data_IF_680540840317
#
_entry.id   IF_680540840317
#
_cell.length_a   1.000
_cell.length_b   1.000
_cell.length_c   1.000
_cell.angle_alpha   90.00
_cell.angle_beta   90.00
_cell.angle_gamma   90.00
#
_symmetry.space_group_name_H-M   'P 1'
#
loop_
_entity.id
_entity.type
_entity.pdbx_description
1 polymer ?
#
# COMPACT_ATOMS: atom_id res chain seq x y z
N UNK A 1 23.86 -9.46 -9.58
CA UNK A 1 22.99 -10.46 -10.79
C UNK A 1 23.53 -10.42 -12.36
N UNK A 2 23.46 -9.22 -12.47
CA UNK A 2 24.39 -8.67 -14.15
C UNK A 2 25.92 -9.69 -14.09
N UNK A 3 26.48 -9.10 -13.03
CA UNK A 3 27.85 -9.89 -12.96
C UNK A 3 27.74 -12.16 -13.21
N UNK A 4 26.96 -11.52 -12.13
CA UNK A 4 26.67 -13.57 -12.16
C UNK A 4 26.12 -13.92 -13.92
N UNK A 5 25.11 -13.40 -14.47
CA UNK A 5 24.76 -13.75 -15.51
C UNK A 5 25.85 -14.13 -16.33
N UNK A 6 26.60 -13.11 -16.50
CA UNK A 6 27.76 -12.66 -17.19
C UNK A 6 28.98 -13.59 -17.26
N UNK A 7 29.09 -14.00 -16.02
CA UNK A 7 29.74 -15.20 -15.35
C UNK A 7 29.31 -16.33 -15.84
N UNK A 8 28.11 -16.75 -15.79
CA UNK A 8 26.89 -18.00 -16.28
C UNK A 8 27.73 -17.83 -17.80
N UNK A 9 27.09 -16.78 -18.41
CA UNK A 9 27.70 -17.26 -19.94
C UNK A 9 28.95 -17.21 -20.33
N UNK A 10 30.10 -16.72 -19.66
CA UNK A 10 31.46 -16.88 -20.11
C UNK A 10 31.79 -18.31 -19.61
N UNK A 11 30.97 -19.03 -18.70
CA UNK A 11 31.31 -20.57 -18.39
C UNK A 11 31.33 -21.79 -20.01
N UNK A 12 29.55 -20.67 -20.06
CA UNK A 12 29.17 -21.48 -21.29
C UNK A 12 29.94 -21.39 -22.69
N UNK A 13 30.71 -20.66 -22.72
CA UNK A 13 31.27 -19.59 -23.84
C UNK A 13 32.92 -20.64 -24.25
N UNK A 14 33.04 -20.98 -22.83
CA UNK A 14 34.17 -21.45 -22.47
C UNK A 14 34.51 -22.76 -23.02
N UNK A 15 33.72 -23.66 -22.23
CA UNK A 15 32.93 -25.08 -22.50
C UNK A 15 31.66 -25.23 -23.80
N UNK A 16 32.64 -25.70 -25.35
CA UNK A 16 32.32 -25.82 -26.48
C UNK A 16 31.20 -27.45 -26.64
N UNK A 17 29.81 -27.23 -25.56
CA UNK A 17 29.54 -29.31 -25.96
C UNK A 17 28.13 -28.36 -26.93
N UNK A 18 27.50 -29.84 -27.82
CA UNK A 18 26.81 -29.66 -28.50
C UNK A 18 25.63 -28.82 -28.57
N UNK A 19 25.03 -29.18 -27.26
CA UNK A 19 24.15 -28.70 -26.18
C UNK A 19 23.97 -27.40 -26.01
N UNK A 20 25.19 -26.62 -26.02
CA UNK A 20 25.50 -25.43 -25.47
C UNK A 20 24.54 -24.02 -26.46
N UNK A 21 24.52 -24.71 -27.47
CA UNK A 21 23.87 -23.85 -28.68
C UNK A 21 22.13 -23.59 -28.01
N UNK A 22 21.70 -24.91 -27.44
CA UNK A 22 20.70 -24.81 -27.18
C UNK A 22 20.25 -24.32 -25.75
N UNK A 23 21.29 -24.45 -25.30
CA UNK A 23 20.65 -23.61 -23.41
C UNK A 23 20.99 -22.04 -23.84
N UNK A 24 21.89 -21.42 -24.60
CA UNK A 24 22.26 -20.40 -24.96
C UNK A 24 20.79 -19.75 -25.90
N UNK A 25 20.24 -20.58 -26.66
CA UNK A 25 18.95 -20.31 -27.11
C UNK A 25 17.84 -20.52 -26.04
N UNK A 26 17.34 -21.26 -25.15
CA UNK A 26 17.27 -21.56 -24.51
C UNK A 26 16.86 -19.80 -23.58
N UNK A 27 18.40 -19.40 -23.06
CA UNK A 27 18.50 -18.01 -22.14
C UNK A 27 17.88 -17.03 -22.67
N UNK A 28 18.71 -16.65 -24.12
CA UNK A 28 17.59 -15.71 -24.96
C UNK A 28 16.20 -15.49 -24.86
N UNK A 29 15.88 -16.91 -25.17
CA UNK A 29 14.21 -16.78 -24.75
C UNK A 29 13.69 -16.75 -23.38
N UNK A 30 14.52 -16.99 -22.74
CA UNK A 30 13.84 -16.54 -21.04
C UNK A 30 14.79 -15.12 -21.03
N UNK A 31 15.45 -14.02 -21.61
CA UNK A 31 15.45 -12.92 -21.52
C UNK A 31 14.32 -12.39 -21.93
N UNK A 32 14.41 -12.83 -23.57
CA UNK A 32 12.88 -11.91 -24.20
C UNK A 32 11.98 -12.33 -23.42
N UNK A 33 11.32 -13.41 -22.62
CA UNK A 33 10.12 -13.39 -22.05
C UNK A 33 10.07 -12.95 -20.62
N UNK A 34 11.45 -12.53 -20.37
CA UNK A 34 11.14 -11.78 -19.45
C UNK A 34 10.74 -10.42 -19.18
N UNK A 35 10.84 -9.67 -20.18
CA UNK A 35 9.84 -8.30 -20.33
C UNK A 35 9.23 -8.40 -21.32
N UNK A 36 8.37 -7.69 -21.53
CA UNK A 36 7.42 -7.12 -22.71
C UNK A 36 7.60 -5.60 -23.03
N UNK A 37 7.23 -5.51 -23.90
CA UNK A 37 6.73 -4.10 -24.35
C UNK A 37 5.68 -3.67 -24.97
N UNK A 38 5.43 -2.50 -23.64
CA UNK A 38 4.36 -1.77 -24.18
C UNK A 38 3.89 -0.57 -24.11
N UNK A 39 3.36 -0.26 -25.13
CA UNK A 39 2.85 1.03 -25.80
C UNK A 39 2.04 1.87 -25.26
N UNK A 40 2.51 3.02 -24.77
CA UNK A 40 1.47 4.48 -24.61
C UNK A 40 0.46 4.76 -25.66
N UNK A 41 -0.70 5.79 -25.41
CA UNK A 41 -1.37 6.04 -26.83
C UNK A 41 -0.79 7.11 -27.61
N UNK A 42 0.23 7.83 -27.24
CA UNK A 42 1.24 8.82 -27.91
C UNK A 42 2.30 7.94 -29.08
N UNK A 43 2.05 6.03 -28.63
CA UNK A 43 3.16 5.33 -29.57
C UNK A 43 4.39 4.98 -28.35
N UNK A 44 4.96 5.59 -27.33
CA UNK A 44 6.36 5.39 -27.05
C UNK A 44 5.85 3.96 -26.31
N UNK A 45 7.04 3.32 -26.41
CA UNK A 45 7.75 2.25 -25.72
C UNK A 45 8.17 1.72 -24.67
N UNK A 46 7.56 1.51 -24.13
CA UNK A 46 7.82 1.00 -22.57
C UNK A 46 8.45 -0.11 -22.20
N UNK A 47 9.55 -0.70 -21.70
CA UNK A 47 9.74 -2.13 -21.51
C UNK A 47 9.20 -2.33 -20.14
N UNK A 48 8.99 -3.43 -19.50
CA UNK A 48 7.78 -4.11 -18.71
C UNK A 48 8.38 -5.11 -17.87
N UNK A 49 8.79 -5.48 -16.89
CA UNK A 49 8.97 -7.01 -16.37
C UNK A 49 7.55 -7.84 -17.21
N UNK A 50 7.91 -9.13 -17.61
CA UNK A 50 6.93 -10.22 -17.83
C UNK A 50 5.96 -10.37 -16.47
N UNK A 51 4.47 -9.94 -16.69
CA UNK A 51 3.72 -10.80 -15.50
C UNK A 51 3.11 -8.84 -14.87
N UNK A 52 3.57 -7.95 -15.15
CA UNK A 52 3.51 -6.71 -14.78
C UNK A 52 1.91 -6.35 -15.03
N UNK A 53 1.42 -5.55 -14.04
CA UNK A 53 -0.11 -5.10 -14.12
C UNK A 53 -0.27 -3.64 -14.36
N UNK A 54 -1.36 -3.53 -14.96
CA UNK A 54 -1.70 -1.86 -15.47
C UNK A 54 -0.94 -1.09 -14.13
N UNK A 55 -1.55 -1.17 -12.80
CA UNK A 55 -1.06 -0.33 -11.86
C UNK A 55 0.79 -0.47 -11.61
N UNK A 56 1.54 -1.29 -12.21
CA UNK A 56 2.87 -1.80 -12.30
C UNK A 56 3.09 -0.31 -13.73
N UNK A 57 2.52 -0.58 -14.64
CA UNK A 57 2.51 0.52 -15.96
C UNK A 57 2.54 2.28 -15.10
N UNK A 58 1.95 2.00 -14.53
CA UNK A 58 1.05 3.50 -13.99
C UNK A 58 2.49 4.11 -13.35
N UNK A 59 2.86 3.04 -12.43
CA UNK A 59 3.82 3.83 -11.74
C UNK A 59 5.59 3.92 -12.14
N UNK A 60 5.42 3.03 -13.24
CA UNK A 60 6.42 3.25 -14.06
C UNK A 60 6.69 4.28 -15.06
N UNK A 61 5.61 4.82 -15.51
CA UNK A 61 5.53 6.18 -15.77
C UNK A 61 5.24 7.70 -15.04
N UNK A 62 4.45 7.84 -14.27
CA UNK A 62 4.73 8.87 -12.59
C UNK A 62 4.05 8.22 -11.74
N UNK A 63 4.25 8.51 -10.72
CA UNK A 63 4.18 8.40 -9.07
C UNK A 63 2.84 8.71 -9.14
N UNK A 64 2.46 10.19 -9.47
CA UNK A 64 0.84 10.92 -9.76
C UNK A 64 -0.05 9.62 -10.51
N UNK A 65 -0.01 8.90 -11.72
CA UNK A 65 -0.55 8.18 -12.39
C UNK A 65 -1.49 6.83 -11.60
N UNK A 66 0.42 6.37 -10.71
CA UNK A 66 -0.07 5.22 -10.12
C UNK A 66 -1.09 5.39 -8.95
N UNK A 67 -0.53 6.16 -8.26
CA UNK A 67 -1.11 6.83 -6.96
C UNK A 67 -2.87 7.13 -7.04
N UNK A 68 -2.99 7.04 -8.42
CA UNK A 68 -4.64 7.88 -8.71
C UNK A 68 -5.21 7.13 -9.84
N UNK A 69 -4.61 5.95 -9.85
CA UNK A 69 -4.93 4.88 -11.07
C UNK A 69 -6.31 4.32 -10.38
N UNK A 70 -7.27 4.31 -11.41
CA UNK A 70 -9.13 3.68 -11.32
C UNK A 70 -9.05 2.42 -12.05
N UNK A 71 -8.37 2.27 -12.98
CA UNK A 71 -8.56 1.18 -14.33
C UNK A 71 -7.40 1.45 -15.12
N UNK A 72 -7.46 0.87 -16.22
CA UNK A 72 -7.02 1.24 -17.64
C UNK A 72 -7.65 0.31 -18.60
N UNK A 73 -7.33 1.11 -20.32
CA UNK A 73 -7.65 0.34 -21.38
C UNK A 73 -6.31 -0.21 -22.02
N UNK A 74 -6.51 -0.88 -22.57
CA UNK A 74 -6.17 -1.80 -22.67
C UNK A 74 -6.37 -2.14 -24.26
N UNK A 75 -5.84 -1.88 -25.21
CA UNK A 75 -6.09 -2.34 -26.70
C UNK A 75 -7.78 -1.80 -26.59
N UNK A 76 -7.94 -0.75 -26.26
CA UNK A 76 -8.98 -0.16 -26.41
C UNK A 76 -9.85 -0.55 -25.71
N UNK A 77 -9.89 -1.63 -24.55
CA UNK A 77 -10.75 -2.20 -23.64
C UNK A 77 -11.01 -2.14 -22.14
N UNK A 78 -11.70 -1.62 -21.31
CA UNK A 78 -11.14 -1.54 -20.18
C UNK A 78 -11.39 -2.59 -19.28
N UNK A 79 -9.84 -2.64 -18.43
CA UNK A 79 -9.78 -3.34 -17.46
C UNK A 79 -9.09 -2.96 -15.99
N UNK A 80 -9.17 -3.95 -15.19
CA UNK A 80 -8.96 -3.20 -13.72
C UNK A 80 -7.79 -3.46 -12.96
N UNK A 81 -6.89 -2.45 -12.41
CA UNK A 81 -5.85 -2.29 -12.12
C UNK A 81 -5.11 -3.38 -11.98
N UNK A 82 -5.32 -4.55 -11.29
CA UNK A 82 -4.58 -6.15 -11.28
C UNK A 82 -4.72 -6.91 -13.02
N UNK A 83 -5.05 -6.33 -14.31
CA UNK A 83 -5.07 -6.87 -14.86
C UNK A 83 -3.74 -7.21 -15.93
N UNK A 84 -2.82 -8.50 -16.16
CA UNK A 84 -1.71 -8.85 -16.64
C UNK A 84 -1.60 -8.08 -18.24
N UNK A 85 -0.30 -7.38 -18.40
CA UNK A 85 0.15 -6.85 -19.77
C UNK A 85 0.65 -7.76 -20.16
N UNK A 86 0.19 -7.81 -21.76
CA UNK A 86 1.09 -8.74 -22.69
C UNK A 86 1.94 -7.83 -23.44
N UNK A 87 3.08 -8.19 -24.17
CA UNK A 87 3.76 -7.77 -24.83
C UNK A 87 2.84 -6.91 -26.44
N UNK A 88 3.45 -6.15 -26.55
CA UNK A 88 2.41 -5.53 -27.67
C UNK A 88 1.32 -4.57 -27.47
N UNK A 89 1.14 -4.46 -26.33
CA UNK A 89 -0.45 -3.79 -25.58
C UNK A 89 0.02 -2.82 -26.03
N UNK A 90 -1.34 -1.41 -26.20
CA UNK A 90 -1.55 0.02 -26.05
C UNK A 90 -2.07 -0.17 -24.80
N UNK A 91 -1.34 0.74 -23.80
CA UNK A 91 -2.10 0.95 -22.73
C UNK A 91 -2.44 2.42 -22.37
N UNK A 92 -4.00 2.73 -21.85
CA UNK A 92 -3.85 3.72 -21.05
C UNK A 92 -4.28 4.00 -20.18
N UNK A 93 -3.83 4.90 -19.03
CA UNK A 93 -3.84 4.88 -17.73
C UNK A 93 -4.81 5.52 -17.48
N UNK A 94 -6.00 5.20 -16.70
CA UNK A 94 -7.33 6.54 -16.35
C UNK A 94 -7.04 6.54 -14.19
N UNK A 95 -7.38 7.72 -14.54
CA UNK A 95 -6.75 8.47 -12.82
C UNK A 95 -8.54 9.00 -12.67
N UNK A 96 -8.45 9.22 -11.23
CA UNK A 96 -9.39 9.69 -10.64
C UNK A 96 -8.40 10.48 -9.23
N UNK A 97 -9.45 11.84 -9.15
CA UNK A 97 -8.70 12.59 -8.43
C UNK A 97 -9.05 12.31 -7.15
N UNK A 98 -10.14 11.55 -6.65
CA UNK A 98 -10.38 10.98 -5.58
C UNK A 98 -10.02 9.68 -4.76
N UNK A 99 -9.25 9.44 -5.88
CA UNK A 99 -8.50 7.54 -5.59
C UNK A 99 -7.41 7.63 -4.79
N UNK A 100 -7.68 6.91 -3.40
CA UNK A 100 -6.24 6.60 -2.80
C UNK A 100 -5.37 5.15 -2.77
N UNK A 101 -4.12 5.50 -2.37
CA UNK A 101 -3.71 4.17 -2.42
C UNK A 101 -4.19 3.46 -1.49
N UNK A 102 -4.48 1.61 -2.21
CA UNK A 102 -4.89 1.39 -1.06
C UNK A 102 -4.22 -0.18 -0.71
N UNK A 103 -4.11 -0.52 0.86
CA UNK A 103 -3.05 -1.48 0.91
C UNK A 103 -3.21 -3.05 0.60
N UNK A 104 -4.56 -3.49 -0.03
CA UNK A 104 -4.40 -4.18 -1.06
C UNK A 104 -3.39 -4.21 -2.31
N UNK A 105 -3.62 -3.16 -2.60
CA UNK A 105 -2.44 -2.97 -4.13
C UNK A 105 -1.43 -3.55 -4.28
N UNK A 106 -0.58 -3.75 -3.24
CA UNK A 106 0.75 -4.82 -2.79
C UNK A 106 0.31 -5.96 -3.15
N UNK A 107 -0.62 -6.74 -3.20
CA UNK A 107 -1.00 -8.14 -3.15
C UNK A 107 -0.56 -8.67 -4.78
N UNK A 108 -0.95 -7.42 -6.02
CA UNK A 108 -1.27 -8.08 -7.12
C UNK A 108 0.17 -6.82 -7.80
N UNK A 109 0.31 -5.77 -7.38
CA UNK A 109 1.79 -5.38 -8.20
C UNK A 109 3.05 -6.54 -7.94
N UNK A 110 4.10 -6.50 -9.44
CA UNK A 110 4.74 -7.41 -9.57
C UNK A 110 5.96 -6.76 -9.61
N UNK A 111 6.04 -5.32 -9.78
CA UNK A 111 7.24 -4.62 -9.72
C UNK A 111 7.88 -4.17 -7.98
N UNK A 112 9.00 -4.19 -8.45
CA UNK A 112 9.26 -3.99 -6.46
C UNK A 112 9.38 -2.08 -6.56
N UNK A 113 9.37 -1.60 -7.99
CA UNK A 113 9.09 0.07 -7.89
C UNK A 113 7.70 -0.01 -7.60
N UNK A 114 6.70 -0.53 -7.51
CA UNK A 114 5.38 -0.02 -7.63
C UNK A 114 5.03 -0.69 -6.32
N UNK A 115 5.47 -1.51 -5.49
CA UNK A 115 5.73 -2.32 -4.34
C UNK A 115 6.10 -0.77 -3.47
N UNK A 116 7.36 -0.47 -3.45
CA UNK A 116 8.13 0.49 -2.78
C UNK A 116 7.53 1.87 -2.64
N UNK A 117 6.97 2.29 -3.79
CA UNK A 117 5.94 3.83 -3.97
C UNK A 117 4.50 3.36 -3.18
N UNK A 118 4.09 2.27 -3.35
CA UNK A 118 2.40 1.89 -2.72
C UNK A 118 3.32 2.36 -1.15
N UNK A 119 4.21 1.35 -0.99
CA UNK A 119 4.56 1.46 0.58
C UNK A 119 4.81 2.41 1.19
N UNK A 120 5.79 3.51 0.48
CA UNK A 120 6.18 5.01 0.81
C UNK A 120 4.34 5.30 1.29
N UNK A 121 3.52 5.77 0.26
CA UNK A 121 2.78 6.58 0.20
C UNK A 121 1.81 5.90 1.21
N UNK A 122 1.55 5.02 1.55
CA UNK A 122 0.42 4.67 2.79
C UNK A 122 1.15 4.82 3.88
N UNK A 123 2.64 4.70 4.09
CA UNK A 123 3.08 5.08 5.66
C UNK A 123 3.17 6.52 5.61
N UNK A 124 3.55 7.53 4.53
CA UNK A 124 3.25 9.00 4.51
C UNK A 124 1.13 8.98 4.87
N UNK A 125 0.72 8.87 4.24
CA UNK A 125 -0.93 9.13 4.60
C UNK A 125 -1.13 8.42 6.46
N UNK A 126 -0.63 7.36 6.63
CA UNK A 126 -0.96 6.84 8.26
C UNK A 126 -0.10 7.68 8.93
N UNK A 127 1.00 8.35 9.00
CA UNK A 127 1.40 9.50 9.32
C UNK A 127 0.57 11.12 9.30
N UNK A 128 0.23 11.29 8.37
CA UNK A 128 -0.84 12.44 8.51
C UNK A 128 -2.51 12.10 9.10
N UNK A 129 -2.63 10.80 9.32
CA UNK A 129 -3.88 10.66 9.67
C UNK A 129 -3.50 10.45 11.47
N UNK A 130 -1.78 9.61 11.76
CA UNK A 130 -2.11 9.69 13.17
C UNK A 130 -1.52 11.61 13.75
N UNK A 131 -1.41 11.96 13.22
CA UNK A 131 -1.41 13.26 13.65
C UNK A 131 -2.22 14.43 13.71
N UNK A 132 -3.28 13.81 12.68
CA UNK A 132 -4.78 14.03 12.74
C UNK A 132 -5.50 13.78 13.89
N UNK A 133 -5.49 12.94 14.11
CA UNK A 133 -6.05 11.65 15.54
C UNK A 133 -5.24 12.32 16.72
N UNK A 134 -3.73 13.01 17.04
CA UNK A 134 -3.10 13.64 18.21
C UNK A 134 -3.92 14.92 18.08
N UNK A 135 -4.22 15.51 17.38
CA UNK A 135 -4.76 16.91 17.04
C UNK A 135 -6.24 16.83 17.97
N UNK A 136 -7.05 15.56 17.55
CA UNK A 136 -8.51 15.36 17.86
C UNK A 136 -8.51 15.13 19.64
N UNK A 137 -7.30 14.66 19.95
CA UNK A 137 -7.11 14.50 21.25
C UNK A 137 -6.88 15.82 21.84
N UNK A 138 -5.51 16.25 22.00
CA UNK A 138 -5.33 17.45 22.45
C UNK A 138 -6.36 18.46 22.59
N UNK A 139 -6.77 19.02 21.18
CA UNK A 139 -8.28 19.55 21.27
C UNK A 139 -9.06 19.22 22.80
N UNK A 140 -9.75 17.98 22.59
CA UNK A 140 -10.37 17.30 23.68
C UNK A 140 -10.45 17.33 25.10
N UNK A 141 -8.89 16.99 25.18
CA UNK A 141 -8.21 17.59 26.43
C UNK A 141 -8.44 19.30 27.18
N UNK A 142 -8.01 19.74 26.11
CA UNK A 142 -7.98 21.14 26.58
C UNK A 142 -9.66 21.69 27.08
N UNK A 143 -10.48 20.82 26.05
CA UNK A 143 -11.67 21.51 26.42
C UNK A 143 -12.08 20.76 27.61
N UNK A 144 -11.13 19.69 28.26
CA UNK A 144 -11.85 19.23 29.52
C UNK A 144 -10.88 19.29 30.58
N UNK A 145 -9.66 20.38 30.43
CA UNK A 145 -9.14 21.10 31.26
C UNK A 145 -7.93 20.22 31.48
N UNK A 146 -7.54 19.30 30.93
CA UNK A 146 -6.78 18.33 30.74
C UNK A 146 -5.59 18.44 30.08
N UNK A 147 -4.18 18.09 30.57
CA UNK A 147 -3.06 17.76 29.55
C UNK A 147 -2.82 16.68 29.19
N UNK A 148 -2.33 17.09 28.12
CA UNK A 148 -1.40 15.97 26.73
C UNK A 148 -0.28 15.00 27.55
N UNK A 149 0.03 14.56 28.37
CA UNK A 149 0.41 13.45 29.11
C UNK A 149 0.91 11.97 28.38
N UNK A 150 1.98 11.50 28.56
CA UNK A 150 2.25 10.08 28.49
C UNK A 150 1.18 9.40 29.17
N UNK A 151 0.84 9.13 30.64
CA UNK A 151 -0.10 8.70 30.96
C UNK A 151 -1.59 8.61 30.94
N UNK A 152 -1.66 9.66 30.68
CA UNK A 152 -3.13 10.19 29.88
C UNK A 152 -3.73 9.40 28.76
N UNK A 153 -2.22 9.24 27.56
CA UNK A 153 -2.21 8.75 26.61
C UNK A 153 -2.46 6.78 26.66
N UNK A 154 -1.68 6.64 27.79
CA UNK A 154 -1.56 5.23 28.03
C UNK A 154 -3.18 4.71 28.81
N UNK A 155 -3.55 5.49 29.28
CA UNK A 155 -5.29 4.76 30.23
C UNK A 155 -6.14 5.28 29.15
N UNK A 156 -6.17 5.58 28.17
CA UNK A 156 -6.98 5.73 26.90
C UNK A 156 -7.12 4.59 25.98
N UNK A 157 -5.52 4.06 25.67
CA UNK A 157 -5.29 3.24 24.90
C UNK A 157 -5.57 1.84 25.75
N UNK A 158 -5.53 1.46 27.25
CA UNK A 158 -5.79 0.83 27.90
C UNK A 158 -6.99 0.40 28.39
N UNK A 159 -7.82 1.45 27.99
CA UNK A 159 -9.51 1.66 28.06
C UNK A 159 -10.26 1.17 26.44
N UNK A 160 -9.94 1.73 25.51
CA UNK A 160 -10.01 1.19 24.05
C UNK A 160 -9.03 -0.14 23.74
N UNK A 161 -8.41 -0.97 24.71
CA UNK A 161 -7.78 -2.12 24.04
C UNK A 161 -6.94 -2.09 23.32
N UNK A 162 -6.01 -0.97 23.00
CA UNK A 162 -5.21 -1.08 22.01
C UNK A 162 -4.02 -1.07 22.62
N UNK A 163 -2.95 -1.78 21.52
CA UNK A 163 -2.04 -1.66 22.32
C UNK A 163 -0.80 -1.00 21.81
N UNK A 164 -0.74 -0.08 21.19
CA UNK A 164 0.23 0.74 20.38
C UNK A 164 -0.85 2.11 20.26
N UNK A 165 0.03 3.29 20.84
CA UNK A 165 -0.51 4.27 20.63
C UNK A 165 -0.48 5.15 19.11
N UNK A 166 0.37 5.11 18.58
CA UNK A 166 0.34 5.09 16.90
C UNK A 166 -1.23 4.58 16.42
N UNK A 167 -1.45 3.33 16.76
CA UNK A 167 -2.81 2.72 16.68
C UNK A 167 -4.24 3.24 16.89
N UNK A 168 -3.57 4.23 18.05
CA UNK A 168 -4.59 4.85 19.58
C UNK A 168 -4.97 6.23 18.01
N UNK A 169 -4.25 6.97 17.75
CA UNK A 169 -4.16 8.39 17.04
C UNK A 169 -4.72 7.76 15.57
N UNK A 170 -4.65 6.77 14.78
CA UNK A 170 -4.93 6.39 13.48
C UNK A 170 -6.58 6.41 14.02
N UNK A 171 -6.65 5.42 14.67
CA UNK A 171 -8.26 5.14 14.87
C UNK A 171 -9.26 6.47 15.33
N UNK A 172 -8.54 7.34 16.03
CA UNK A 172 -8.97 8.58 16.30
C UNK A 172 -9.32 9.46 14.98
N UNK A 173 -8.08 9.72 14.13
CA UNK A 173 -7.87 10.48 12.71
C UNK A 173 -8.85 10.00 11.99
N UNK A 174 -9.22 8.59 12.27
CA UNK A 174 -10.19 8.17 11.17
C UNK A 174 -11.86 7.47 11.10
N UNK A 175 -11.54 8.47 12.88
CA UNK A 175 -13.19 8.36 13.22
C UNK A 175 -13.82 7.58 14.00
N UNK A 176 -12.76 6.20 13.99
CA UNK A 176 -13.47 4.92 14.40
C UNK A 176 -13.46 5.02 15.77
N UNK A 177 -12.75 5.80 16.82
CA UNK A 177 -12.62 5.96 17.91
C UNK A 177 -13.40 7.57 18.28
N UNK A 178 -14.28 7.75 18.76
CA UNK A 178 -14.38 8.80 19.64
C UNK A 178 -14.82 9.03 21.14
N UNK A 179 -14.09 10.01 21.00
CA UNK A 179 -13.80 10.55 22.74
C UNK A 179 -15.20 11.19 23.30
N UNK A 180 -15.53 10.84 24.50
CA UNK A 180 -16.65 10.53 25.02
C UNK A 180 -16.71 11.18 26.87
N UNK A 181 -17.69 11.13 27.34
CA UNK A 181 -17.77 11.20 28.57
C UNK A 181 -17.23 10.04 29.76
N UNK A 182 -17.29 9.17 28.90
CA UNK A 182 -16.89 7.75 29.29
C UNK A 182 -15.02 7.85 29.28
N UNK A 183 -15.11 8.03 28.77
CA UNK A 183 -13.32 8.35 28.68
C UNK A 183 -12.43 8.79 29.74
N UNK A 184 -13.34 10.25 29.79
CA UNK A 184 -13.25 11.55 30.97
C UNK A 184 -13.07 10.68 32.11
N UNK A 185 -14.26 9.99 32.43
CA UNK A 185 -14.29 9.42 33.40
C UNK A 185 -13.16 7.86 33.90
N UNK A 186 -13.15 7.99 32.70
CA UNK A 186 -11.60 6.48 33.46
C UNK A 186 -10.34 7.43 33.48
N UNK A 187 -10.12 8.48 32.77
CA UNK A 187 -8.97 9.73 33.35
C UNK A 187 -9.05 10.36 34.56
N UNK A 188 -10.44 10.59 34.52
CA UNK A 188 -10.52 11.09 36.45
C UNK A 188 -10.69 9.92 37.56
N UNK A 189 -10.62 8.51 37.38
CA UNK A 189 -10.76 7.88 37.92
C UNK A 189 -11.87 7.53 38.86
N UNK A 190 -13.29 8.11 38.29
CA UNK A 190 -14.45 8.22 38.82
C UNK A 190 -15.27 6.30 38.65
N UNK A 191 -15.39 5.64 39.67
CA UNK A 191 -16.16 4.88 39.75
C UNK A 191 -17.37 4.20 39.07
N UNK A 192 -16.74 3.31 37.83
CA UNK A 192 -17.93 2.66 36.91
C UNK A 192 -19.32 2.72 37.62
N UNK A 193 -20.54 3.07 37.26
CA UNK A 193 -21.29 3.20 37.28
C UNK A 193 -21.98 1.85 37.44
N UNK A 194 -22.15 0.95 38.49
CA UNK A 194 -22.71 -0.65 38.48
C UNK A 194 -24.12 0.02 37.94
N UNK A 195 -24.49 -1.10 36.54
CA UNK A 195 -25.69 -1.27 36.19
C UNK A 195 -25.94 -1.90 37.35
N UNK A 196 -27.61 -1.11 38.33
CA UNK A 196 -28.48 -2.04 38.88
C UNK A 196 -28.76 -3.12 37.58
N UNK A 197 -28.99 -4.66 37.95
CA UNK A 197 -29.80 -5.25 37.28
C UNK A 197 -31.07 -5.46 37.66
N UNK A 198 -31.98 -4.59 37.26
CA UNK A 198 -33.17 -4.99 37.74
C UNK A 198 -33.70 -6.19 37.96
N UNK A 199 -33.80 -6.73 38.63
CA UNK A 199 -34.64 -8.01 39.36
C UNK A 199 -35.78 -7.70 38.83
N UNK A 200 -36.57 -8.17 37.90
CA UNK A 200 -37.83 -8.20 37.91
C UNK A 200 -37.70 -9.90 38.56
N UNK A 201 -38.42 -9.77 39.94
CA UNK A 201 -39.31 -10.74 40.41
C UNK A 201 -40.72 -10.41 39.93
N UNK A 202 -41.48 -10.91 39.81
CA UNK A 202 -42.87 -11.43 40.11
C UNK A 202 -43.88 -12.33 38.47
#
# INVERSE_FOLDING_TARGET
ELNDWLSTIKEILDDPQPDAMDFLDAIKLNLYASEIFVFTPKGEIITMPAGCTALDFAFQIHTFLGSHCIGAKVNHKLVPLSHKLNSGDQVEILTSKSQHVQPAWVNFVSTAKAKSKIMAILRRDSREVQKKGESILTEWLQKNNLEMTNSVVDKLCEFHNIQKRDNFFQSLGEHCILLGEKDLDELQGKPKKQKQSSSWRD
#
